data_IF_068356891161
#
_entry.id   IF_068356891161
#
_cell.length_a   1.000
_cell.length_b   1.000
_cell.length_c   1.000
_cell.angle_alpha   90.00
_cell.angle_beta   90.00
_cell.angle_gamma   90.00
#
_symmetry.space_group_name_H-M   'P 1'
#
loop_
_entity.id
_entity.type
_entity.pdbx_description
1 polymer ?
#
# COMPACT_ATOMS: atom_id res chain seq x y z
N UNK A 1 35.70 6.17 5.25
CA UNK A 1 34.93 5.09 6.58
C UNK A 1 34.13 7.01 7.08
N UNK A 2 32.31 6.31 6.96
CA UNK A 2 31.69 5.28 7.13
C UNK A 2 30.55 5.33 6.02
N UNK A 3 29.84 4.41 5.70
CA UNK A 3 29.26 4.01 4.40
C UNK A 3 27.60 4.34 5.02
N UNK A 4 26.95 4.82 4.42
CA UNK A 4 25.34 4.76 4.80
C UNK A 4 24.47 5.63 4.17
N UNK A 5 23.49 5.53 2.98
CA UNK A 5 22.78 4.54 2.37
C UNK A 5 22.25 5.60 1.10
N UNK A 6 22.07 4.78 0.23
CA UNK A 6 21.31 5.22 -1.38
C UNK A 6 19.83 4.68 -0.41
N UNK A 7 19.10 5.55 0.18
CA UNK A 7 17.54 5.40 0.52
C UNK A 7 17.34 6.76 0.31
N UNK A 8 16.94 7.35 -0.75
CA UNK A 8 15.57 8.55 -1.24
C UNK A 8 15.06 8.55 -2.17
N UNK A 9 14.41 7.09 -2.65
CA UNK A 9 13.67 7.07 -3.53
C UNK A 9 12.47 5.77 -2.92
N UNK A 10 12.01 6.27 -2.23
CA UNK A 10 10.67 4.61 -1.30
C UNK A 10 9.57 5.48 -0.51
N UNK A 11 9.65 6.82 -0.66
CA UNK A 11 8.91 7.99 0.22
C UNK A 11 7.48 8.15 -0.10
N UNK A 12 6.61 7.00 -1.17
CA UNK A 12 5.33 7.81 -1.36
C UNK A 12 4.28 6.52 -2.12
N UNK A 13 4.89 5.17 -1.56
CA UNK A 13 3.90 3.93 -1.76
C UNK A 13 4.24 2.57 -1.37
N UNK A 14 4.55 2.96 0.54
CA UNK A 14 4.38 1.18 0.76
C UNK A 14 3.00 1.62 2.00
N UNK A 15 2.16 2.98 2.17
CA UNK A 15 1.21 3.22 3.02
C UNK A 15 0.43 1.71 2.61
N UNK A 16 0.10 0.99 3.75
CA UNK A 16 -1.11 0.25 3.26
C UNK A 16 -2.19 0.78 3.27
N UNK A 17 -2.98 0.87 2.38
CA UNK A 17 -4.50 1.33 1.90
C UNK A 17 -5.05 0.31 2.79
N UNK A 18 -6.02 1.05 3.33
CA UNK A 18 -7.25 0.35 3.90
C UNK A 18 -8.62 0.24 3.27
N UNK A 19 -9.38 -0.70 3.29
CA UNK A 19 -10.69 -0.90 2.43
C UNK A 19 -11.43 0.16 3.15
N UNK A 20 -12.01 1.07 2.14
CA UNK A 20 -13.14 2.51 2.74
C UNK A 20 -13.96 1.51 3.30
N UNK A 21 -14.79 0.30 2.58
CA UNK A 21 -16.08 -0.38 2.79
C UNK A 21 -15.84 -1.14 3.66
N UNK A 22 -14.85 -2.19 4.57
CA UNK A 22 -14.49 -3.19 5.39
C UNK A 22 -13.86 -2.93 6.02
N UNK A 23 -12.59 -1.86 6.18
CA UNK A 23 -11.37 -2.06 6.62
C UNK A 23 -10.33 -2.72 7.01
N UNK A 24 -10.48 -3.40 5.91
CA UNK A 24 -9.04 -4.58 5.49
C UNK A 24 -8.16 -4.21 4.64
N UNK A 25 -6.83 -4.74 4.94
CA UNK A 25 -5.82 -4.10 4.25
C UNK A 25 -5.69 -4.39 2.92
N UNK A 26 -5.53 -3.31 1.98
CA UNK A 26 -5.57 -3.83 0.65
C UNK A 26 -4.11 -3.58 -0.12
N UNK A 27 -3.82 -4.29 -0.97
CA UNK A 27 -2.62 -4.45 -1.73
C UNK A 27 -2.58 -3.35 -2.43
N UNK A 28 -1.35 -2.82 -2.39
CA UNK A 28 -0.91 -1.52 -3.41
C UNK A 28 -0.89 -1.89 -4.70
N UNK A 29 -1.32 -2.44 -4.92
CA UNK A 29 -1.99 -2.83 -6.90
C UNK A 29 -3.35 -3.63 -7.04
N UNK A 30 -4.25 -3.31 -5.62
CA UNK A 30 -5.15 -4.15 -5.88
C UNK A 30 -6.63 -3.28 -6.43
N UNK A 31 -6.77 -3.76 -7.73
CA UNK A 31 -8.30 -2.84 -8.23
C UNK A 31 -9.44 -3.48 -7.42
N UNK A 32 -9.58 -4.18 -6.95
CA UNK A 32 -10.42 -4.91 -5.34
C UNK A 32 -10.42 -5.44 -4.24
N UNK A 33 -11.43 -5.00 -3.25
CA UNK A 33 -10.92 -5.44 -2.14
C UNK A 33 -11.14 -6.96 -2.01
N UNK A 34 -9.88 -7.67 -1.97
CA UNK A 34 -9.63 -9.58 -1.81
C UNK A 34 -10.59 -10.03 -0.87
N UNK A 35 -11.38 -9.31 0.44
CA UNK A 35 -11.81 -9.64 1.73
C UNK A 35 -13.37 -9.77 1.53
N UNK A 36 -13.78 -8.14 0.60
CA UNK A 36 -15.11 -8.06 1.25
C UNK A 36 -15.69 -7.67 -0.50
N UNK A 37 -15.04 -7.63 -1.39
CA UNK A 37 -15.21 -7.58 -3.02
C UNK A 37 -15.45 -6.71 -3.43
N UNK A 38 -15.32 -5.70 -2.75
CA UNK A 38 -15.37 -4.37 -3.01
C UNK A 38 -14.64 -3.78 -3.71
N UNK A 39 -14.93 -3.00 -5.31
CA UNK A 39 -13.64 -2.70 -6.58
C UNK A 39 -13.69 -1.36 -5.86
N UNK A 40 -12.72 -1.19 -6.14
CA UNK A 40 -11.79 -0.02 -5.81
C UNK A 40 -11.40 0.91 -7.07
N UNK A 41 -12.68 1.34 -7.53
CA UNK A 41 -12.37 2.36 -9.06
C UNK A 41 -11.68 4.47 -8.49
#
# INVERSE_FOLDING_TARGET
MLSTTNQELISHTLDPNFCTHCGNPLLKSSNFCTKCGNTLL
#
